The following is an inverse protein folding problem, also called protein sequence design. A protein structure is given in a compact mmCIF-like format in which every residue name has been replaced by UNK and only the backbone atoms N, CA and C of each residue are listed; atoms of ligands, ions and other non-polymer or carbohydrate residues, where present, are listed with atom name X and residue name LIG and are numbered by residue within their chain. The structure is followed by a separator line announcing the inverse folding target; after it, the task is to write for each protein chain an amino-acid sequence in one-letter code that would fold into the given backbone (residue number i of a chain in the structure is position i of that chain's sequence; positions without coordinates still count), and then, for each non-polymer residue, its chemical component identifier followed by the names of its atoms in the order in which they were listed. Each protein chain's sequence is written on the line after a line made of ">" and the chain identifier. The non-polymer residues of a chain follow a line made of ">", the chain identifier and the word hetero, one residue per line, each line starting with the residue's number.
data_IF_177993678748
#
_entry.id   IF_177993678748
#
_cell.length_a   1.000
_cell.length_b   1.000
_cell.length_c   1.000
_cell.angle_alpha   90.00
_cell.angle_beta   90.00
_cell.angle_gamma   90.00
#
_symmetry.space_group_name_H-M   'P 1'
#
loop_
_entity.id
_entity.type
_entity.pdbx_description
1 polymer ?
#
# COMPACT_ATOMS: atom_id res chain seq x y z
N UNK A 1 56.96 10.87 15.75
CA UNK A 1 55.84 11.07 14.48
C UNK A 1 54.98 10.16 15.13
N UNK A 2 54.42 10.25 16.09
CA UNK A 2 53.14 9.43 16.45
C UNK A 2 52.08 10.49 17.50
N UNK A 3 52.54 11.19 17.96
CA UNK A 3 51.50 12.06 19.00
C UNK A 3 51.19 13.28 18.14
N UNK A 4 51.57 13.48 17.28
CA UNK A 4 50.64 14.82 16.21
C UNK A 4 49.54 14.29 15.78
N UNK A 5 49.56 12.99 15.24
CA UNK A 5 47.83 12.67 14.49
C UNK A 5 46.92 12.67 15.72
N UNK A 6 47.20 12.39 17.05
CA UNK A 6 46.09 12.53 18.33
C UNK A 6 44.99 13.70 18.77
N UNK A 7 46.15 14.55 18.49
CA UNK A 7 45.89 16.13 18.90
C UNK A 7 45.08 17.16 17.23
N UNK A 8 45.60 16.34 16.35
CA UNK A 8 44.36 16.37 15.08
C UNK A 8 42.99 15.92 15.11
N UNK A 9 43.17 14.54 15.32
CA UNK A 9 41.82 14.01 15.92
C UNK A 9 40.99 14.40 16.73
N UNK A 10 41.22 14.72 18.18
CA UNK A 10 40.96 16.03 19.00
C UNK A 10 40.15 17.06 18.46
N UNK A 11 40.66 18.04 18.24
CA UNK A 11 40.17 19.05 17.71
C UNK A 11 39.40 18.96 16.51
N UNK A 12 39.25 17.88 15.43
CA UNK A 12 37.90 17.35 14.82
C UNK A 12 36.85 17.09 15.19
N UNK A 13 37.15 16.27 16.50
CA UNK A 13 35.88 15.56 17.01
C UNK A 13 35.66 17.13 18.06
N UNK A 14 35.78 18.13 18.35
CA UNK A 14 35.61 19.19 19.13
C UNK A 14 34.79 20.10 18.19
N UNK A 15 35.10 20.48 17.11
CA UNK A 15 34.35 21.14 16.25
C UNK A 15 33.40 20.39 15.28
N UNK A 16 33.16 19.38 15.30
CA UNK A 16 31.88 18.55 15.24
C UNK A 16 30.62 18.65 16.40
N UNK A 17 31.04 18.58 17.60
CA UNK A 17 30.35 18.75 18.83
C UNK A 17 30.28 20.65 18.93
N UNK A 18 30.89 21.42 18.45
CA UNK A 18 30.48 22.61 18.20
C UNK A 18 29.30 23.15 17.80
N UNK A 19 29.47 22.28 16.76
CA UNK A 19 28.03 22.56 15.26
C UNK A 19 27.37 21.71 15.15
N UNK A 20 26.72 20.68 16.33
CA UNK A 20 25.68 19.97 16.82
C UNK A 20 24.89 20.72 18.05
N UNK A 21 25.94 21.43 18.88
CA UNK A 21 25.42 22.11 20.00
C UNK A 21 24.24 23.58 18.78
N UNK A 22 25.52 23.91 18.13
CA UNK A 22 24.63 25.20 17.21
C UNK A 22 23.42 25.20 16.69
N UNK A 23 22.96 23.72 15.93
CA UNK A 23 22.23 23.99 15.42
C UNK A 23 20.84 23.00 16.51
N UNK A 24 21.71 22.51 17.35
CA UNK A 24 20.46 22.31 18.21
C UNK A 24 19.77 23.42 19.32
N UNK A 25 20.88 24.50 19.23
CA UNK A 25 19.99 26.25 19.92
C UNK A 25 19.16 26.98 18.79
N UNK A 26 19.10 26.15 17.34
CA UNK A 26 18.59 26.94 16.19
C UNK A 26 17.18 26.36 16.07
N UNK A 27 17.22 25.19 16.76
CA UNK A 27 15.66 24.25 16.26
C UNK A 27 15.13 25.11 17.91
N UNK A 28 15.53 25.48 18.93
CA UNK A 28 15.01 25.40 20.73
C UNK A 28 13.52 27.42 20.20
N UNK A 29 14.37 27.98 19.21
CA UNK A 29 14.20 29.40 18.89
C UNK A 29 12.65 29.30 17.97
N UNK A 30 12.34 27.84 17.42
CA UNK A 30 11.33 28.19 16.16
C UNK A 30 9.84 27.81 17.46
N UNK A 31 9.89 27.38 18.17
CA UNK A 31 9.25 27.44 19.71
C UNK A 31 7.96 28.28 19.88
N UNK A 32 8.41 29.28 19.95
CA UNK A 32 7.66 30.44 20.59
C UNK A 32 6.22 30.75 20.02
N UNK A 33 5.47 29.91 20.49
CA UNK A 33 3.49 30.37 19.23
C UNK A 33 3.12 31.44 20.97
N UNK A 34 3.24 33.01 20.95
CA UNK A 34 2.65 33.82 21.64
C UNK A 34 1.13 33.46 21.81
N UNK A 35 0.63 33.55 22.81
CA UNK A 35 -1.01 33.20 23.62
C UNK A 35 -1.75 35.26 23.29
N UNK A 36 -2.36 35.51 22.10
CA UNK A 36 -3.31 36.46 22.68
C UNK A 36 -4.46 35.90 22.30
N UNK A 37 -5.54 36.19 23.10
CA UNK A 37 -6.96 35.69 22.36
C UNK A 37 -7.54 36.98 22.05
N UNK A 38 -8.73 36.86 21.44
CA UNK A 38 -9.92 37.63 21.38
C UNK A 38 -11.19 36.53 21.20
N UNK A 39 -12.48 37.14 21.71
CA UNK A 39 -13.93 36.84 21.63
C UNK A 39 -14.58 37.60 20.74
N UNK A 40 -15.11 36.84 20.34
CA UNK A 40 -16.84 38.15 20.00
C UNK A 40 -18.02 37.63 19.65
N UNK A 41 -19.04 37.52 19.92
CA UNK A 41 -20.16 36.46 20.26
C UNK A 41 -21.05 36.78 18.67
N UNK A 42 -22.22 36.05 18.84
CA UNK A 42 -23.39 36.17 18.08
C UNK A 42 -23.55 36.13 16.48
N UNK A 43 -24.57 35.25 15.41
CA UNK A 43 -25.84 34.85 16.51
C UNK A 43 -26.89 34.61 14.99
N UNK A 44 -27.87 33.98 15.34
CA UNK A 44 -29.13 34.10 14.43
C UNK A 44 -29.14 33.81 13.08
N UNK A 45 -29.34 32.62 12.32
CA UNK A 45 -31.51 32.02 12.68
C UNK A 45 -31.96 32.58 11.79
N UNK A 46 -32.37 32.14 10.49
CA UNK A 46 -33.54 31.98 10.05
C UNK A 46 -33.83 30.88 9.25
N UNK A 47 -34.98 30.40 9.01
CA UNK A 47 -35.66 29.15 8.11
C UNK A 47 -36.89 29.84 7.43
N UNK A 48 -37.34 30.26 6.58
CA UNK A 48 -38.82 30.22 6.25
C UNK A 48 -39.08 29.92 4.67
N UNK A 49 -39.82 28.63 4.31
CA UNK A 49 -40.32 28.36 3.30
C UNK A 49 -41.98 28.21 3.52
N UNK A 50 -42.35 29.25 3.09
CA UNK A 50 -44.21 29.42 2.49
C UNK A 50 -44.49 28.57 1.41
N UNK A 51 -45.43 27.90 1.65
CA UNK A 51 -45.82 27.11 0.29
C UNK A 51 -47.36 28.04 0.04
N UNK A 52 -48.06 28.07 -1.01
CA UNK A 52 -49.14 28.54 -1.14
C UNK A 52 -49.58 28.61 -3.07
N UNK A 53 -50.16 27.58 -3.73
CA UNK A 53 -51.26 27.35 -4.08
C UNK A 53 -51.53 28.28 -4.92
N UNK A 54 -52.11 28.58 -6.20
CA UNK A 54 -53.07 27.37 -7.06
C UNK A 54 -53.74 27.69 -8.68
N UNK A 55 -53.27 27.26 -9.43
CA UNK A 55 -54.69 27.25 -10.66
C UNK A 55 -54.14 26.29 -11.68
N UNK A 56 -54.43 25.10 -12.30
CA UNK A 56 -55.90 24.64 -12.79
C UNK A 56 -55.83 25.01 -14.06
N UNK A 57 -55.63 24.31 -14.78
CA UNK A 57 -56.29 23.62 -16.19
C UNK A 57 -56.55 22.46 -16.59
N UNK A 58 -57.83 22.03 -16.89
CA UNK A 58 -58.55 20.94 -16.57
C UNK A 58 -58.25 20.72 -18.61
N UNK A 59 -57.73 19.32 -19.11
CA UNK A 59 -58.75 18.83 -20.31
C UNK A 59 -58.29 17.22 -20.48
N UNK A 60 -59.95 16.53 -20.66
CA UNK A 60 -59.93 15.56 -20.11
C UNK A 60 -59.92 14.22 -21.76
N UNK A 61 -59.32 12.99 -20.98
CA UNK A 61 -60.17 12.10 -22.32
C UNK A 61 -59.61 11.09 -21.45
N UNK A 62 -61.05 9.83 -21.27
CA UNK A 62 -60.98 8.85 -20.61
C UNK A 62 -61.22 7.51 -21.77
N UNK A 63 -60.08 6.62 -21.30
CA UNK A 63 -61.13 5.17 -21.98
C UNK A 63 -60.05 4.12 -21.51
N UNK A 64 -60.94 3.44 -20.64
CA UNK A 64 -60.71 1.37 -20.32
C UNK A 64 -59.44 0.64 -19.54
N UNK A 65 -59.57 1.18 -18.77
CA UNK A 65 -59.03 -0.08 -17.61
C UNK A 65 -59.42 -2.06 -18.89
N UNK A 66 -58.47 -2.32 -18.84
CA UNK A 66 -57.84 -4.14 -18.68
C UNK A 66 -57.62 -3.94 -18.04
N UNK A 67 -58.04 -5.61 -17.53
CA UNK A 67 -57.08 -6.41 -16.40
C UNK A 67 -56.16 -7.20 -16.70
N UNK A 68 -54.77 -7.37 -16.88
CA UNK A 68 -54.08 -8.34 -16.64
C UNK A 68 -53.05 -8.60 -15.80
N UNK A 69 -52.73 -10.16 -15.44
CA UNK A 69 -52.78 -10.70 -14.59
C UNK A 69 -50.95 -10.77 -13.92
N UNK A 70 -50.56 -10.86 -12.68
CA UNK A 70 -49.22 -10.64 -12.45
C UNK A 70 -48.23 -12.19 -12.70
N UNK A 71 -47.99 -12.14 -13.89
CA UNK A 71 -46.78 -13.12 -14.00
C UNK A 71 -46.00 -12.53 -15.39
N UNK A 72 -44.41 -12.16 -15.05
CA UNK A 72 -43.27 -12.15 -15.43
C UNK A 72 -42.84 -11.07 -15.44
N UNK A 73 -42.28 -11.05 -13.75
CA UNK A 73 -41.29 -10.26 -12.97
C UNK A 73 -40.07 -10.69 -14.03
N UNK A 74 -39.17 -10.79 -14.64
CA UNK A 74 -37.80 -11.54 -15.11
C UNK A 74 -37.02 -11.23 -13.67
N UNK A 75 -36.24 -12.09 -13.27
CA UNK A 75 -35.46 -12.46 -12.16
C UNK A 75 -34.47 -11.46 -11.90
N UNK A 76 -34.69 -10.43 -10.81
CA UNK A 76 -33.71 -9.43 -10.91
C UNK A 76 -32.44 -9.96 -10.66
N UNK A 77 -31.87 -9.50 -11.47
CA UNK A 77 -29.97 -10.39 -11.34
C UNK A 77 -29.73 -9.41 -9.61
N UNK A 78 -29.97 -10.34 -8.95
CA UNK A 78 -29.09 -9.90 -7.50
C UNK A 78 -27.49 -9.35 -8.47
N UNK A 79 -27.04 -7.85 -8.39
CA UNK A 79 -25.56 -7.83 -8.54
C UNK A 79 -24.75 -7.86 -7.37
N UNK A 80 -24.62 -9.04 -7.69
CA UNK A 80 -23.34 -9.84 -6.35
C UNK A 80 -22.12 -8.42 -6.77
N UNK A 81 -22.20 -7.99 -5.71
CA UNK A 81 -21.32 -6.87 -5.69
C UNK A 81 -19.78 -7.94 -5.84
N UNK A 82 -18.90 -7.37 -7.38
CA UNK A 82 -18.13 -7.97 -7.18
C UNK A 82 -16.90 -7.79 -6.29
N UNK A 83 -16.17 -8.98 -5.98
CA UNK A 83 -14.55 -8.99 -4.88
C UNK A 83 -14.15 -7.73 -4.89
N UNK A 84 -13.83 -7.27 -6.03
CA UNK A 84 -12.92 -5.82 -6.49
C UNK A 84 -13.22 -4.65 -5.69
N UNK A 85 -15.19 -4.85 -6.04
CA UNK A 85 -16.27 -3.51 -5.79
C UNK A 85 -15.98 -3.33 -4.05
N UNK A 86 -15.96 -4.76 -3.51
CA UNK A 86 -15.81 -5.10 -2.21
C UNK A 86 -14.53 -4.17 -1.44
N UNK A 87 -13.21 -4.27 -2.06
CA UNK A 87 -12.10 -4.09 -1.94
C UNK A 87 -12.22 -2.48 -2.04
N UNK A 88 -12.48 -2.11 -3.13
CA UNK A 88 -12.13 -0.89 -3.12
C UNK A 88 -13.15 -0.08 -2.53
N UNK A 89 -14.69 -0.34 -1.86
CA UNK A 89 -15.31 -0.10 -0.79
C UNK A 89 -14.65 0.41 0.63
N UNK A 90 -13.86 -0.75 0.88
CA UNK A 90 -13.24 -1.17 2.33
C UNK A 90 -12.26 0.01 2.08
N UNK A 91 -11.55 0.41 1.54
CA UNK A 91 -9.50 1.15 1.89
C UNK A 91 -10.55 2.57 1.52
N UNK A 92 -11.68 3.13 0.80
CA UNK A 92 -12.28 4.54 0.66
C UNK A 92 -12.70 4.50 1.94
N UNK A 93 -13.27 3.55 2.39
CA UNK A 93 -14.30 3.97 3.92
C UNK A 93 -13.24 4.33 5.24
N UNK A 94 -12.12 3.65 4.81
CA UNK A 94 -10.98 3.70 5.67
C UNK A 94 -10.64 5.41 6.13
N UNK A 95 -10.53 5.60 7.55
CA UNK A 95 -10.51 6.85 7.63
C UNK A 95 -8.89 7.11 8.21
N UNK A 96 -8.29 8.24 7.07
CA UNK A 96 -6.79 9.01 7.01
C UNK A 96 -6.76 9.61 8.84
N UNK A 97 -6.33 8.49 9.92
CA UNK A 97 -5.57 8.74 10.83
C UNK A 97 -4.27 9.55 10.77
N UNK A 98 -4.21 10.77 11.69
CA UNK A 98 -2.88 11.44 11.09
C UNK A 98 -1.85 10.61 12.55
N UNK A 99 -0.44 11.09 12.09
CA UNK A 99 0.52 10.31 12.85
C UNK A 99 0.52 10.09 13.94
N UNK A 100 -0.33 11.05 14.92
CA UNK A 100 0.08 10.97 16.38
C UNK A 100 -0.86 10.17 16.70
N UNK A 101 -2.22 9.17 15.89
CA UNK A 101 -3.26 8.27 16.29
C UNK A 101 -2.52 7.27 16.05
N UNK A 102 -1.55 7.39 15.03
CA UNK A 102 -1.00 5.72 14.33
C UNK A 102 0.11 5.65 15.25
N UNK A 103 0.59 6.75 16.01
CA UNK A 103 1.90 6.30 17.14
C UNK A 103 1.20 5.41 18.36
N UNK A 104 -0.09 5.65 18.61
CA UNK A 104 -0.30 5.49 19.95
C UNK A 104 -1.24 3.84 19.75
N UNK A 105 -1.11 3.62 18.59
CA UNK A 105 -1.75 2.27 17.83
C UNK A 105 -0.98 0.65 18.38
N UNK A 106 -1.44 -0.13 18.61
CA UNK A 106 -1.10 -1.19 19.29
C UNK A 106 -0.35 -2.21 17.65
N UNK A 107 -0.56 -1.92 16.38
CA UNK A 107 0.00 -1.95 15.37
C UNK A 107 1.21 -1.40 14.84
N UNK A 108 2.01 -0.11 15.79
CA UNK A 108 2.49 0.72 14.99
C UNK A 108 4.02 -0.17 14.88
N UNK A 109 4.92 -0.72 15.42
CA UNK A 109 6.02 -1.38 15.56
C UNK A 109 5.59 -2.46 14.43
N UNK A 110 4.51 -3.25 13.98
CA UNK A 110 4.32 -3.85 12.81
C UNK A 110 4.43 -2.64 11.21
N UNK A 111 3.55 -2.31 11.66
CA UNK A 111 3.75 -0.45 10.50
C UNK A 111 4.83 -0.04 10.04
N UNK A 112 5.82 0.19 11.50
CA UNK A 112 7.06 0.17 10.70
C UNK A 112 7.80 -0.58 10.11
N UNK A 113 7.85 -2.25 10.97
CA UNK A 113 8.41 -3.15 10.35
C UNK A 113 8.12 -3.57 8.73
N UNK A 114 7.00 -3.48 8.36
CA UNK A 114 6.24 -3.46 6.73
C UNK A 114 7.17 -2.48 6.24
N UNK A 115 6.96 -1.26 6.38
CA UNK A 115 6.96 -0.21 5.95
C UNK A 115 9.16 -0.27 5.99
N UNK A 116 9.53 -0.56 6.74
CA UNK A 116 11.38 -0.69 6.65
C UNK A 116 11.27 -2.28 5.99
N UNK A 117 10.74 -2.83 5.32
CA UNK A 117 10.89 -4.16 4.63
C UNK A 117 10.74 -3.72 3.57
N UNK A 118 9.72 -2.93 3.16
CA UNK A 118 9.60 -2.33 1.84
C UNK A 118 10.75 -1.53 1.39
N UNK A 119 11.12 -0.37 2.03
CA UNK A 119 11.74 0.82 2.43
C UNK A 119 14.11 -0.25 1.86
N UNK A 120 13.92 -1.55 2.15
CA UNK A 120 14.75 -1.76 1.49
C UNK A 120 14.97 -3.13 0.54
N UNK A 121 13.99 -3.27 0.57
CA UNK A 121 13.55 -3.77 -1.00
C UNK A 121 13.68 -3.24 -2.07
N UNK A 122 12.91 -2.42 -1.81
CA UNK A 122 12.56 -0.68 -3.14
C UNK A 122 14.26 -0.30 -3.36
N UNK A 123 14.64 0.23 -1.86
CA UNK A 123 15.94 0.00 -2.66
C UNK A 123 17.22 -0.63 -3.30
N UNK A 124 17.00 -2.11 -2.61
CA UNK A 124 18.13 -3.13 -3.35
C UNK A 124 17.66 -2.89 -5.39
N UNK A 125 16.20 -3.15 -5.53
CA UNK A 125 16.31 -3.03 -6.64
C UNK A 125 16.16 -1.74 -7.39
N UNK A 126 15.92 -0.16 -6.80
CA UNK A 126 16.33 0.62 -7.76
C UNK A 126 17.87 0.72 -8.26
N UNK A 127 18.77 0.24 -6.51
CA UNK A 127 20.18 -0.03 -7.00
C UNK A 127 20.79 -1.20 -8.05
N UNK A 128 19.93 -1.95 -8.66
CA UNK A 128 20.30 -2.48 -9.33
C UNK A 128 19.86 -2.09 -10.52
N UNK A 129 19.10 -1.61 -10.96
CA UNK A 129 18.79 -1.06 -12.13
C UNK A 129 19.55 0.55 -12.41
N UNK A 130 20.38 0.86 -11.35
CA UNK A 130 20.74 2.20 -11.35
C UNK A 130 21.50 1.71 -12.29
N UNK A 131 22.61 0.49 -11.87
CA UNK A 131 24.09 -0.03 -12.49
C UNK A 131 23.84 -0.10 -13.89
N UNK A 132 22.46 -0.24 -14.53
CA UNK A 132 22.70 0.25 -15.65
C UNK A 132 21.86 1.57 -16.39
N UNK A 133 20.86 2.26 -15.48
CA UNK A 133 20.62 3.17 -16.01
C UNK A 133 20.27 4.20 -15.30
N UNK A 134 20.10 5.70 -15.45
CA UNK A 134 19.77 6.82 -14.40
C UNK A 134 18.36 6.93 -14.06
N UNK A 135 17.85 7.02 -15.44
CA UNK A 135 16.11 7.47 -15.41
C UNK A 135 15.48 6.47 -14.73
N UNK A 136 15.21 6.32 -13.64
CA UNK A 136 14.50 5.07 -13.82
C UNK A 136 12.65 5.24 -14.11
N UNK A 137 12.12 4.70 -14.46
CA UNK A 137 10.25 4.49 -14.31
C UNK A 137 10.03 3.02 -13.85
N UNK A 138 8.99 3.88 -12.82
CA UNK A 138 8.00 3.39 -11.81
C UNK A 138 6.75 2.51 -12.08
N UNK A 139 6.28 1.64 -12.12
CA UNK A 139 4.76 1.18 -11.70
C UNK A 139 4.53 0.71 -10.04
N UNK A 140 3.35 1.68 -9.34
CA UNK A 140 3.10 0.97 -8.86
C UNK A 140 1.63 0.75 -8.38
N UNK A 141 1.53 -0.60 -8.26
CA UNK A 141 0.43 -1.67 -8.69
C UNK A 141 -0.92 -1.61 -6.93
N UNK A 142 -1.55 -1.25 -6.72
CA UNK A 142 -2.15 -1.09 -5.97
C UNK A 142 -1.80 -0.03 -5.08
N UNK A 143 -1.36 1.40 -5.56
CA UNK A 143 -0.55 2.10 -4.46
C UNK A 143 -1.18 2.64 -3.02
N UNK A 144 -2.36 2.54 -3.24
CA UNK A 144 -3.19 2.67 -1.94
C UNK A 144 -2.45 4.55 -1.75
N UNK A 145 -2.86 4.99 -0.73
CA UNK A 145 -3.07 6.52 -0.37
C UNK A 145 -1.61 6.86 -0.39
N UNK A 146 -0.92 6.60 -1.05
CA UNK A 146 0.58 6.76 -1.28
C UNK A 146 2.02 6.53 -0.05
N UNK A 147 1.54 5.56 0.46
CA UNK A 147 2.24 4.92 0.97
C UNK A 147 3.89 5.13 1.26
N UNK A 148 4.26 4.86 -0.16
CA UNK A 148 5.43 4.58 -0.65
C UNK A 148 6.10 5.45 -1.33
N UNK A 149 5.38 6.75 -1.83
CA UNK A 149 5.67 7.93 -2.09
C UNK A 149 7.04 8.77 -1.95
N UNK A 150 7.45 8.50 -0.59
CA UNK A 150 8.69 9.03 0.01
C UNK A 150 9.66 8.13 -0.25
N UNK A 151 9.49 6.90 -0.49
CA UNK A 151 10.51 5.67 -0.65
C UNK A 151 11.13 6.23 -1.95
N UNK A 152 10.01 6.64 -3.25
CA UNK A 152 10.14 6.66 -4.36
C UNK A 152 10.88 8.04 -4.60
N UNK A 153 10.58 9.07 -3.57
CA UNK A 153 11.65 10.72 -4.05
C UNK A 153 13.01 9.92 -3.13
N UNK A 154 13.12 9.57 -2.18
CA UNK A 154 14.83 8.81 -1.73
C UNK A 154 14.95 8.41 -2.52
N UNK A 155 14.35 7.79 -3.31
CA UNK A 155 15.27 6.60 -4.49
C UNK A 155 15.38 7.58 -5.88
N UNK A 156 14.99 9.05 -5.73
CA UNK A 156 15.11 9.56 -6.89
C UNK A 156 15.02 8.96 -8.25
N UNK A 157 13.85 8.56 -8.14
CA UNK A 157 13.14 7.78 -9.90
C UNK A 157 13.17 9.16 -10.79
N UNK A 158 12.67 8.75 -11.75
CA UNK A 158 12.76 9.75 -12.87
C UNK A 158 10.48 10.01 -12.94
N UNK A 159 10.41 8.74 -12.93
CA UNK A 159 8.30 8.64 -13.33
C UNK A 159 7.75 7.58 -12.29
N UNK A 160 6.88 7.90 -12.26
CA UNK A 160 5.87 6.91 -11.05
C UNK A 160 4.46 7.28 -12.04
N UNK A 161 4.27 5.82 -12.02
CA UNK A 161 2.58 5.71 -12.57
C UNK A 161 2.13 4.99 -11.50
N UNK A 162 1.14 5.46 -10.79
CA UNK A 162 0.43 5.21 -9.61
C UNK A 162 -1.10 4.61 -9.76
N UNK A 163 -1.34 3.41 -9.90
CA UNK A 163 -2.42 2.92 -9.80
C UNK A 163 -3.18 1.87 -8.71
N UNK A 164 -4.76 2.11 -8.15
CA UNK A 164 -5.58 1.41 -7.24
C UNK A 164 -7.18 1.09 -7.74
N UNK A 165 -7.39 0.65 -7.38
CA UNK A 165 -8.90 -0.08 -7.75
C UNK A 165 -10.15 1.31 -7.01
N UNK A 166 -9.78 2.06 -5.72
CA UNK A 166 -9.90 2.82 -5.17
C UNK A 166 -9.82 4.18 -5.15
N UNK A 167 -11.08 4.98 -6.06
CA UNK A 167 -10.31 6.31 -6.54
C UNK A 167 -10.20 7.13 -5.39
N UNK A 168 -10.72 7.16 -4.12
CA UNK A 168 -10.32 8.23 -2.98
C UNK A 168 -9.28 7.82 -2.74
N UNK A 169 -8.65 6.76 -2.88
CA UNK A 169 -7.06 6.21 -2.37
C UNK A 169 -6.29 6.42 -3.08
N UNK A 170 -6.82 6.84 -4.59
CA UNK A 170 -5.98 7.86 -5.72
C UNK A 170 -5.64 8.18 -5.85
N UNK A 171 -6.85 9.21 -4.97
CA UNK A 171 -7.04 10.96 -4.85
C UNK A 171 -5.94 11.62 -4.10
N UNK A 172 -5.94 10.87 -2.58
CA UNK A 172 -5.46 10.78 -1.75
C UNK A 172 -4.08 10.63 -1.82
N UNK A 173 -3.62 9.59 -3.15
CA UNK A 173 -2.46 9.46 -3.09
C UNK A 173 -1.98 10.40 -4.21
N UNK A 174 -2.38 11.29 -4.86
CA UNK A 174 -2.30 12.28 -5.77
C UNK A 174 -1.69 12.96 -5.01
N UNK A 175 -2.73 14.01 -3.77
CA UNK A 175 -2.59 15.14 -3.14
C UNK A 175 -1.26 14.98 -2.18
N UNK A 176 -1.06 13.75 -1.99
CA UNK A 176 0.26 13.92 -0.63
C UNK A 176 1.26 13.95 -1.62
N UNK A 177 1.30 13.20 -2.96
CA UNK A 177 2.43 13.75 -4.04
C UNK A 177 2.63 15.20 -4.16
N UNK A 178 1.23 16.21 -4.85
CA UNK A 178 1.37 17.27 -4.77
C UNK A 178 1.92 17.97 -3.41
N UNK A 179 1.73 18.31 -2.21
CA UNK A 179 1.86 18.24 -1.36
C UNK A 179 3.33 18.11 -0.81
N UNK A 180 3.82 16.73 -1.22
CA UNK A 180 5.31 16.64 -1.31
C UNK A 180 6.11 17.99 -2.18
N UNK A 181 5.64 17.78 -3.57
CA UNK A 181 6.26 18.81 -4.62
C UNK A 181 6.01 20.02 -4.26
N UNK A 182 4.92 20.82 -3.47
CA UNK A 182 5.29 22.11 -3.46
C UNK A 182 6.08 22.29 -2.18
N UNK A 183 6.18 21.51 -1.47
CA UNK A 183 7.27 21.71 -0.20
C UNK A 183 8.79 21.00 -0.95
N UNK A 184 8.65 20.94 -1.87
CA UNK A 184 10.29 20.63 -2.22
C UNK A 184 11.06 22.14 -3.06
N UNK A 185 12.29 22.16 -2.62
CA UNK A 185 13.28 23.65 -2.68
C UNK A 185 13.54 23.43 -4.12
N UNK A 186 13.62 24.43 -4.51
CA UNK A 186 14.12 24.26 -6.03
C UNK A 186 15.47 23.44 -6.81
N UNK A 187 16.20 23.02 -5.97
CA UNK A 187 17.04 22.19 -5.84
C UNK A 187 17.16 20.33 -5.60
N UNK A 188 15.85 20.69 -5.14
CA UNK A 188 15.06 19.12 -4.84
C UNK A 188 14.59 18.50 -6.22
N UNK A 189 15.23 17.66 -6.49
CA UNK A 189 14.60 16.13 -7.73
C UNK A 189 13.47 15.96 -6.90
N UNK A 190 12.04 15.64 -7.71
CA UNK A 190 10.82 14.77 -7.47
C UNK A 190 10.65 14.48 -8.61
N UNK A 191 10.10 13.03 -8.91
CA UNK A 191 9.60 12.45 -10.23
C UNK A 191 8.10 13.12 -10.54
N UNK A 192 8.44 13.08 -11.68
CA UNK A 192 7.19 13.21 -12.83
C UNK A 192 5.91 11.97 -11.87
N UNK A 193 5.09 11.91 -11.99
CA UNK A 193 3.87 11.28 -11.56
C UNK A 193 2.37 11.11 -12.21
N UNK A 194 2.13 10.11 -12.51
CA UNK A 194 0.85 9.58 -13.15
C UNK A 194 0.02 8.89 -12.36
N UNK A 195 -1.78 9.10 -12.16
CA UNK A 195 -2.37 8.66 -11.58
C UNK A 195 -3.65 7.79 -11.91
N UNK A 196 -3.74 6.61 -11.58
CA UNK A 196 -4.74 6.13 -12.76
C UNK A 196 -5.58 4.93 -11.48
N UNK A 197 -7.06 5.12 -11.87
CA UNK A 197 -7.95 4.54 -11.15
C UNK A 197 -8.43 3.78 -11.78
N UNK A 198 -8.45 2.37 -11.57
CA UNK A 198 -8.47 1.23 -12.78
C UNK A 198 -8.28 -0.14 -11.75
N UNK A 199 -9.55 -1.07 -12.24
CA UNK A 199 -9.20 -2.63 -11.74
C UNK A 199 -7.97 -3.34 -12.12
N UNK A 200 -7.03 -3.41 -11.99
CA UNK A 200 -5.46 -3.83 -12.28
C UNK A 200 -6.06 -5.33 -12.81
N UNK A 201 -6.93 -6.15 -12.21
CA UNK A 201 -7.14 -7.27 -12.53
C UNK A 201 -8.27 -7.99 -13.80
N UNK A 202 -8.80 -6.62 -14.31
CA UNK A 202 -10.06 -6.32 -15.40
C UNK A 202 -9.55 -5.80 -16.55
N UNK A 203 -8.89 -4.15 -16.16
CA UNK A 203 -8.55 -3.60 -17.13
C UNK A 203 -6.80 -3.69 -17.17
N UNK A 204 -6.69 -3.53 -18.90
CA UNK A 204 -5.72 -3.36 -19.54
C UNK A 204 -4.76 -2.00 -18.99
N UNK A 205 -3.95 -2.09 -18.43
CA UNK A 205 -3.81 -0.77 -18.06
C UNK A 205 -2.63 -0.15 -19.49
N UNK A 206 -2.37 -0.73 -20.26
CA UNK A 206 -1.33 0.10 -21.00
C UNK A 206 -2.19 0.79 -21.67
N UNK A 207 -3.75 0.66 -21.73
CA UNK A 207 -4.92 1.55 -22.75
C UNK A 207 -5.11 2.66 -22.03
N UNK A 208 -4.41 2.54 -20.69
CA UNK A 208 -4.54 3.46 -19.62
C UNK A 208 -3.60 4.83 -19.71
N UNK A 209 -2.53 4.36 -19.80
CA UNK A 209 -1.44 5.50 -19.81
C UNK A 209 -1.68 6.73 -20.31
N UNK A 210 -1.31 7.77 -20.25
CA UNK A 210 -1.11 9.22 -20.78
C UNK A 210 0.10 9.08 -21.90
N UNK A 211 0.90 8.24 -21.91
CA UNK A 211 2.13 8.06 -22.96
C UNK A 211 1.59 6.89 -23.68
N UNK A 212 1.41 6.36 -24.29
CA UNK A 212 1.29 5.35 -25.23
C UNK A 212 2.67 4.58 -24.93
N UNK A 213 2.62 3.03 -25.00
CA UNK A 213 3.69 2.45 -24.90
C UNK A 213 4.68 2.61 -23.55
N UNK A 214 4.04 3.30 -22.67
CA UNK A 214 5.41 3.51 -21.41
C UNK A 214 6.22 1.98 -21.13
N UNK A 215 7.29 1.96 -21.02
CA UNK A 215 7.79 1.33 -20.06
C UNK A 215 8.21 1.37 -18.88
N UNK A 216 8.30 0.66 -18.09
CA UNK A 216 8.95 0.50 -16.76
C UNK A 216 10.34 -0.28 -16.49
N UNK A 217 11.19 0.09 -15.68
CA UNK A 217 12.47 -0.46 -14.94
C UNK A 217 11.97 -1.43 -14.21
N UNK A 218 11.41 -1.06 -12.87
CA UNK A 218 10.28 -1.71 -11.89
C UNK A 218 9.13 -1.15 -11.87
N UNK A 219 8.11 -2.37 -11.73
CA UNK A 219 6.91 -2.49 -10.99
C UNK A 219 6.72 -3.30 -9.84
N UNK A 220 6.09 -2.33 -8.75
CA UNK A 220 5.62 -2.84 -7.47
C UNK A 220 4.66 -2.79 -7.20
N UNK A 221 4.60 -4.36 -6.41
CA UNK A 221 2.68 -4.83 -5.79
C UNK A 221 2.83 -4.73 -4.29
N UNK A 222 3.10 -4.16 -3.11
CA UNK A 222 3.07 -4.33 -2.28
C UNK A 222 1.65 -4.77 -1.16
N UNK A 223 1.25 -6.14 -1.18
CA UNK A 223 0.07 -6.35 -0.43
C UNK A 223 -1.00 -6.21 -1.10
N UNK A 224 -0.85 -6.54 -2.15
CA UNK A 224 -1.70 -6.09 -3.25
C UNK A 224 -2.34 -7.69 -4.11
N UNK A 225 -0.84 -8.38 -4.35
CA UNK A 225 -1.43 -9.25 -5.78
C UNK A 225 -2.33 -10.41 -5.14
N UNK A 226 -2.38 -11.07 -3.97
CA UNK A 226 -3.23 -11.84 -3.25
C UNK A 226 -4.83 -11.52 -3.49
N UNK A 227 -5.32 -10.31 -4.02
CA UNK A 227 -6.68 -9.92 -4.76
C UNK A 227 -7.20 -10.32 -5.96
N UNK A 228 -6.28 -10.73 -6.91
CA UNK A 228 -6.11 -11.30 -8.06
C UNK A 228 -6.38 -12.47 -7.98
N UNK A 229 -6.52 -13.50 -7.30
CA UNK A 229 -6.20 -14.89 -6.99
C UNK A 229 -7.73 -15.66 -7.06
N UNK A 230 -8.76 -14.52 -7.10
CA UNK A 230 -10.31 -15.07 -7.39
C UNK A 230 -10.39 -16.14 -8.35
N UNK A 231 -9.96 -15.94 -9.51
CA UNK A 231 -10.21 -16.49 -10.91
C UNK A 231 -8.41 -16.23 -11.40
N UNK A 232 -8.65 -17.41 -12.44
CA UNK A 232 -7.03 -17.40 -12.93
C UNK A 232 -7.06 -16.14 -14.12
N UNK A 233 -8.00 -15.14 -14.28
CA UNK A 233 -8.13 -14.74 -15.55
C UNK A 233 -7.69 -13.03 -14.80
N UNK A 234 -8.01 -13.33 -13.96
CA UNK A 234 -7.72 -11.78 -12.51
C UNK A 234 -6.36 -11.88 -12.60
N UNK A 235 -5.83 -13.13 -12.05
CA UNK A 235 -4.18 -13.46 -11.75
C UNK A 235 -3.69 -12.99 -12.70
N UNK A 236 -3.83 -13.48 -13.99
CA UNK A 236 -3.03 -13.24 -15.16
C UNK A 236 -2.99 -12.29 -15.39
N UNK A 237 -3.99 -11.54 -15.89
CA UNK A 237 -4.33 -10.19 -16.02
C UNK A 237 -3.43 -9.09 -15.57
N UNK A 238 -3.62 -9.32 -13.69
CA UNK A 238 -2.71 -8.74 -13.13
C UNK A 238 -1.27 -8.64 -13.01
N UNK A 239 -0.74 -9.92 -13.54
CA UNK A 239 0.77 -10.37 -14.12
C UNK A 239 0.75 -10.01 -15.39
N UNK A 240 -0.18 -9.76 -16.34
CA UNK A 240 0.09 -8.93 -17.63
C UNK A 240 0.31 -7.66 -17.33
N UNK A 241 -0.16 -6.81 -16.55
CA UNK A 241 -0.19 -5.21 -16.18
C UNK A 241 1.06 -5.17 -15.49
N UNK A 242 1.47 -6.11 -14.79
CA UNK A 242 2.96 -5.73 -13.98
C UNK A 242 4.04 -6.20 -14.69
N UNK A 243 4.30 -6.84 -15.99
CA UNK A 243 5.18 -7.53 -16.27
C UNK A 243 5.30 -7.49 -17.75
N UNK A 244 3.90 -7.34 -18.36
CA UNK A 244 4.28 -6.80 -19.83
C UNK A 244 4.65 -5.50 -20.48
N UNK A 245 4.66 -4.46 -19.52
CA UNK A 245 5.58 -3.51 -20.00
C UNK A 245 6.84 -3.01 -19.34
N UNK A 246 7.07 -4.21 -18.58
CA UNK A 246 8.63 -4.08 -17.96
C UNK A 246 10.09 -3.81 -19.12
N UNK A 247 10.74 -3.34 -19.00
CA UNK A 247 11.99 -3.43 -19.78
C UNK A 247 12.82 -4.28 -19.86
N UNK A 248 13.42 -5.05 -20.94
CA UNK A 248 14.67 -5.74 -20.77
C UNK A 248 15.11 -5.77 -19.25
N UNK A 249 15.66 -6.79 -18.46
CA UNK A 249 16.24 -6.81 -17.35
C UNK A 249 15.40 -5.90 -16.06
N UNK A 250 14.55 -5.30 -16.47
CA UNK A 250 12.92 -4.99 -15.33
C UNK A 250 12.83 -5.78 -14.46
N UNK A 251 12.11 -4.96 -13.34
CA UNK A 251 11.77 -6.56 -12.08
C UNK A 251 10.39 -5.90 -11.99
N UNK A 252 9.91 -7.13 -11.53
CA UNK A 252 8.06 -6.95 -10.98
C UNK A 252 8.86 -7.53 -9.20
N UNK A 253 8.59 -6.44 -8.24
CA UNK A 253 8.78 -6.84 -6.93
C UNK A 253 7.72 -6.78 -6.04
N UNK A 254 6.97 -7.77 -5.03
CA UNK A 254 6.04 -7.45 -4.27
C UNK A 254 6.05 -8.15 -3.54
N UNK A 255 5.43 -7.84 -2.00
CA UNK A 255 5.15 -8.45 -1.05
C UNK A 255 3.63 -9.19 -1.12
N UNK A 256 3.18 -10.23 -0.30
CA UNK A 256 1.74 -11.21 -1.05
C UNK A 256 1.97 -11.96 0.67
N UNK A 257 0.33 -12.85 1.23
CA UNK A 257 0.61 -13.89 2.37
C UNK A 257 1.28 -15.06 1.91
N UNK A 258 2.29 -16.02 2.53
CA UNK A 258 2.49 -17.14 2.19
C UNK A 258 1.89 -17.98 2.39
N UNK A 259 1.43 -18.70 1.73
CA UNK A 259 0.43 -19.54 1.57
C UNK A 259 0.80 -20.59 2.52
N UNK A 260 2.04 -21.65 2.72
CA UNK A 260 2.37 -22.14 3.61
C UNK A 260 2.36 -22.22 4.82
N UNK A 261 2.61 -21.34 5.18
CA UNK A 261 2.47 -20.27 6.61
C UNK A 261 0.84 -20.72 7.27
N UNK A 262 0.44 -19.71 6.01
CA UNK A 262 -1.53 -19.55 6.69
C UNK A 262 -2.09 -20.98 6.79
N UNK A 263 -1.80 -22.33 5.66
CA UNK A 263 -2.29 -23.39 5.69
C UNK A 263 -1.61 -24.28 6.57
N UNK A 264 -0.24 -23.83 7.18
CA UNK A 264 0.14 -24.71 8.25
C UNK A 264 -0.44 -24.30 9.41
N UNK A 265 -0.39 -23.08 9.60
CA UNK A 265 -1.79 -22.61 10.82
C UNK A 265 -2.94 -23.13 10.89
N UNK A 266 -3.47 -22.68 9.72
CA UNK A 266 -4.98 -23.54 9.55
C UNK A 266 -5.37 -24.99 10.24
N UNK A 267 -4.20 -25.63 9.39
CA UNK A 267 -3.98 -26.87 9.79
C UNK A 267 -3.69 -27.64 11.29
N UNK A 268 -2.99 -26.78 11.99
CA UNK A 268 -2.89 -26.80 13.05
C UNK A 268 -3.96 -26.44 14.27
N UNK A 269 -4.86 -25.46 13.67
CA UNK A 269 -6.18 -24.93 14.44
C UNK A 269 -7.25 -25.95 14.36
N UNK A 270 -8.02 -26.28 15.37
CA UNK A 270 -9.09 -26.73 15.55
C UNK A 270 -10.24 -26.19 14.95
N UNK A 271 -10.23 -25.53 14.44
CA UNK A 271 -11.41 -24.33 13.60
C UNK A 271 -11.09 -24.28 12.37
N UNK A 272 -11.65 -23.50 11.43
CA UNK A 272 -11.51 -22.58 10.38
C UNK A 272 -10.79 -21.63 10.18
N UNK A 273 -10.41 -20.91 11.79
CA UNK A 273 -9.67 -19.76 12.21
C UNK A 273 -8.57 -19.98 12.79
N UNK A 274 -7.54 -19.03 12.76
CA UNK A 274 -6.70 -18.96 13.69
C UNK A 274 -6.48 -17.76 13.57
N UNK A 275 -5.46 -17.13 15.01
CA UNK A 275 -5.17 -15.61 14.89
C UNK A 275 -4.56 -15.41 16.39
N UNK A 276 -4.80 -13.94 16.84
CA UNK A 276 -4.07 -13.74 18.23
C UNK A 276 -5.15 -12.40 18.56
N UNK A 277 -4.19 -11.84 19.43
CA UNK A 277 -5.70 -10.29 19.79
C UNK A 277 -5.51 -9.60 18.52
N UNK A 278 -3.81 -9.53 17.77
CA UNK A 278 -3.53 -8.37 16.87
C UNK A 278 -4.59 -8.74 15.16
N UNK A 279 -4.39 -10.10 14.82
CA UNK A 279 -4.81 -10.33 13.57
C UNK A 279 -5.60 -11.40 14.04
N UNK A 280 -6.80 -11.76 13.11
CA UNK A 280 -7.09 -13.11 12.84
C UNK A 280 -7.59 -13.49 11.34
N UNK A 281 -7.42 -14.70 11.02
CA UNK A 281 -7.69 -15.13 9.61
C UNK A 281 -8.61 -16.28 9.82
N UNK A 282 -9.91 -16.11 8.41
CA UNK A 282 -10.79 -17.56 8.83
C UNK A 282 -10.97 -18.02 7.37
N UNK A 283 -10.51 -18.98 6.94
CA UNK A 283 -10.92 -20.02 6.00
C UNK A 283 -12.47 -20.35 5.39
N UNK A 284 -13.16 -19.87 4.53
CA UNK A 284 -14.52 -20.63 4.42
C UNK A 284 -14.34 -22.40 4.59
N UNK A 285 -13.43 -22.86 3.97
CA UNK A 285 -12.93 -24.53 4.69
C UNK A 285 -11.33 -24.59 4.84
N UNK A 286 -11.31 -25.55 5.65
CA UNK A 286 -10.28 -26.38 5.52
C UNK A 286 -10.10 -28.01 4.99
N UNK A 287 -8.46 -27.94 4.53
CA UNK A 287 -8.28 -29.45 3.37
C UNK A 287 -8.95 -28.98 2.27
N UNK A 288 -9.36 -28.27 1.55
CA UNK A 288 -9.75 -28.21 0.50
C UNK A 288 -8.79 -26.53 -0.37
N UNK A 289 -7.46 -26.45 -0.74
CA UNK A 289 -7.08 -25.36 -1.43
C UNK A 289 -7.53 -25.35 -2.92
N UNK A 290 -8.23 -24.86 -3.80
CA UNK A 290 -7.83 -24.67 -4.78
C UNK A 290 -7.16 -23.51 -5.58
N UNK A 291 -6.40 -24.03 -6.41
CA UNK A 291 -5.58 -22.92 -7.45
C UNK A 291 -5.72 -21.41 -7.49
N UNK A 292 -6.65 -20.89 -7.75
CA UNK A 292 -7.69 -19.71 -7.52
C UNK A 292 -9.14 -19.83 -6.11
N UNK A 293 -9.56 -18.76 -6.05
CA UNK A 293 -10.95 -18.52 -5.23
C UNK A 293 -10.86 -19.29 -4.16
N UNK A 294 -9.54 -19.96 -3.41
CA UNK A 294 -9.57 -19.99 -2.58
C UNK A 294 -9.41 -19.37 -1.06
N UNK A 295 -10.24 -19.05 -1.31
CA UNK A 295 -10.98 -17.36 -0.22
C UNK A 295 -10.74 -17.66 1.61
N UNK A 296 -10.11 -16.02 2.42
CA UNK A 296 -9.78 -16.00 3.51
C UNK A 296 -10.69 -15.15 3.89
N UNK A 297 -11.06 -14.75 4.92
CA UNK A 297 -11.05 -13.42 5.63
C UNK A 297 -10.24 -13.01 6.57
N UNK A 298 -9.28 -11.99 5.92
CA UNK A 298 -7.96 -11.18 6.85
C UNK A 298 -8.62 -10.09 7.33
N UNK A 299 -8.24 -10.36 8.70
CA UNK A 299 -8.77 -9.17 9.49
C UNK A 299 -7.13 -8.86 10.48
N UNK A 300 -6.82 -7.22 10.34
CA UNK A 300 -5.91 -6.92 11.18
C UNK A 300 -6.18 -5.15 11.84
N UNK A 301 -5.79 -5.21 13.30
CA UNK A 301 -6.86 -4.21 13.56
C UNK A 301 -6.12 -3.01 13.20
N UNK A 302 -7.27 -2.28 13.10
CA UNK A 302 -7.24 -0.78 12.19
C UNK A 302 -6.84 -0.92 11.05
N UNK A 303 -6.35 -1.83 10.50
CA UNK A 303 -5.89 -1.73 8.98
C UNK A 303 -6.82 -2.52 7.59
N UNK A 304 -7.32 -3.26 8.12
CA UNK A 304 -7.72 -4.48 7.10
C UNK A 304 -8.91 -5.44 7.45
N UNK A 305 -10.11 -5.76 6.80
CA UNK A 305 -10.71 -6.70 6.90
C UNK A 305 -11.96 -6.85 6.26
N UNK A 306 -10.86 -7.43 4.90
CA UNK A 306 -11.75 -7.98 3.47
C UNK A 306 -11.37 -8.97 3.58
N UNK A 307 -12.15 -9.61 2.28
CA UNK A 307 -11.53 -11.11 1.98
C UNK A 307 -10.09 -10.93 0.93
N UNK A 308 -9.26 -12.11 1.15
CA UNK A 308 -7.78 -12.18 0.58
C UNK A 308 -8.50 -13.76 -0.37
N UNK A 309 -7.56 -13.97 -1.22
CA UNK A 309 -7.02 -15.21 -1.72
C UNK A 309 -6.12 -15.98 -1.42
N UNK A 310 -5.63 -17.30 -1.29
CA UNK A 310 -4.51 -18.35 -0.88
C UNK A 310 -3.71 -17.96 -2.36
N UNK A 311 -2.44 -17.49 -2.05
CA UNK A 311 -1.44 -17.60 -2.99
C UNK A 311 -0.56 -18.59 -3.60
N UNK A 312 -0.88 -20.03 -4.05
CA UNK A 312 0.76 -20.66 -3.99
C UNK A 312 1.91 -20.62 -4.97
N UNK A 313 2.22 -19.59 -4.08
CA UNK A 313 3.90 -19.59 -4.43
C UNK A 313 4.71 -20.35 -6.01
N UNK A 314 4.70 -21.54 -6.01
CA UNK A 314 4.96 -22.17 -6.88
C UNK A 314 4.09 -22.06 -8.06
N UNK A 315 2.74 -21.58 -8.23
CA UNK A 315 1.90 -21.30 -9.48
C UNK A 315 2.00 -20.01 -10.04
N UNK A 316 2.20 -18.92 -8.41
CA UNK A 316 2.62 -17.91 -9.27
C UNK A 316 3.93 -17.71 -10.03
N UNK A 317 4.80 -18.10 -9.84
CA UNK A 317 6.17 -18.37 -10.48
C UNK A 317 5.73 -19.06 -12.36
N UNK A 318 5.03 -20.16 -11.98
CA UNK A 318 4.83 -20.89 -13.04
C UNK A 318 3.91 -19.53 -14.21
N UNK A 319 3.03 -19.07 -13.52
CA UNK A 319 2.39 -17.60 -14.40
C UNK A 319 3.03 -16.61 -14.81
N UNK A 320 3.95 -16.23 -14.03
CA UNK A 320 5.13 -15.37 -14.02
C UNK A 320 5.98 -15.81 -15.84
N UNK A 321 6.48 -17.12 -15.31
CA UNK A 321 7.05 -17.56 -16.59
C UNK A 321 6.49 -17.20 -18.02
N UNK A 322 5.18 -17.29 -18.06
CA UNK A 322 4.24 -17.13 -19.43
C UNK A 322 4.47 -15.51 -19.80
N UNK A 323 4.94 -15.01 -18.96
CA UNK A 323 5.22 -13.03 -18.89
C UNK A 323 6.34 -13.05 -19.39
N UNK A 324 7.69 -13.80 -19.46
CA UNK A 324 8.57 -13.88 -19.73
C UNK A 324 9.65 -13.74 -18.63
N UNK A 325 9.30 -13.74 -17.27
CA UNK A 325 9.55 -13.91 -15.85
C UNK A 325 10.80 -14.38 -15.38
N UNK A 326 11.58 -14.76 -14.83
CA UNK A 326 12.32 -15.36 -14.10
C UNK A 326 12.32 -14.88 -12.62
N UNK A 327 12.67 -16.26 -11.40
CA UNK A 327 12.39 -15.53 -10.26
C UNK A 327 13.75 -15.10 -9.75
N UNK A 328 14.21 -14.32 -9.38
CA UNK A 328 15.19 -13.85 -8.76
C UNK A 328 15.65 -14.37 -7.13
N UNK A 329 14.52 -14.23 -6.44
CA UNK A 329 14.71 -14.58 -5.22
C UNK A 329 12.94 -14.90 -4.78
N UNK A 330 12.83 -15.71 -3.61
CA UNK A 330 11.44 -15.46 -2.74
C UNK A 330 12.49 -15.59 -1.69
N UNK A 331 11.80 -14.73 -0.65
CA UNK A 331 12.13 -15.22 0.67
C UNK A 331 10.71 -14.70 1.82
N UNK A 332 10.91 -15.56 2.84
CA UNK A 332 9.61 -14.57 4.44
C UNK A 332 9.98 -13.76 4.52
N UNK A 333 9.52 -12.93 5.38
CA UNK A 333 9.80 -11.81 6.20
C UNK A 333 11.06 -11.86 7.04
N UNK A 334 10.98 -13.14 7.39
CA UNK A 334 11.86 -13.31 8.89
C UNK A 334 13.17 -13.89 7.57
N UNK A 335 13.65 -14.64 6.81
CA UNK A 335 14.80 -14.55 6.10
C UNK A 335 15.23 -13.09 5.59
N UNK A 336 14.77 -12.39 5.19
CA UNK A 336 14.97 -10.79 4.74
C UNK A 336 15.25 -10.36 5.79
N UNK A 337 14.54 -10.04 6.21
CA UNK A 337 15.04 -9.48 7.95
C UNK A 337 16.02 -9.91 8.11
N UNK A 338 16.78 -11.40 8.55
CA UNK A 338 17.74 -12.10 9.16
C UNK A 338 18.87 -11.78 8.19
N UNK A 339 18.28 -11.52 6.99
CA UNK A 339 19.38 -11.29 5.55
C UNK A 339 19.90 -9.97 5.40
N UNK A 340 18.86 -9.05 5.76
CA UNK A 340 19.18 -7.46 5.70
C UNK A 340 19.68 -6.51 6.58
N UNK A 341 19.21 -7.38 8.04
CA UNK A 341 20.02 -6.33 8.90
C UNK A 341 21.47 -6.53 9.38
N UNK A 342 22.30 -7.24 8.72
CA UNK A 342 23.34 -7.74 8.56
C UNK A 342 24.16 -6.36 8.20
N UNK A 343 23.69 -5.52 7.11
CA UNK A 343 23.83 -4.21 6.80
C UNK A 343 23.58 -3.08 7.66
N UNK A 344 24.70 -2.26 7.97
CA UNK A 344 24.78 -1.52 9.14
C UNK A 344 23.94 -0.15 9.15
N UNK A 345 23.78 0.28 8.27
CA UNK A 345 22.33 1.16 7.32
C UNK A 345 20.82 0.64 7.33
N UNK A 346 20.70 -1.01 7.07
CA UNK A 346 19.78 -1.21 7.27
C UNK A 346 19.18 -0.93 8.54
N UNK A 347 19.76 -1.45 9.47
CA UNK A 347 19.65 -1.63 11.15
C UNK A 347 19.92 -0.09 11.31
N UNK A 348 20.16 0.53 11.05
CA UNK A 348 20.53 2.24 11.64
C UNK A 348 18.93 3.10 10.77
N UNK A 349 18.46 2.73 9.80
CA UNK A 349 16.84 2.86 9.01
C UNK A 349 16.01 2.07 9.80
N UNK A 350 16.29 0.75 10.23
CA UNK A 350 15.10 0.13 11.17
C UNK A 350 15.23 0.83 12.42
N UNK A 351 16.04 1.02 13.41
CA UNK A 351 15.96 1.71 14.41
C UNK A 351 15.39 3.41 14.28
N UNK A 352 15.97 3.88 13.16
CA UNK A 352 15.49 5.69 12.81
C UNK A 352 13.63 5.33 12.34
N UNK A 353 13.16 4.34 12.09
CA UNK A 353 12.10 4.29 11.91
C UNK A 353 11.37 3.28 13.34
N UNK A 354 11.80 3.12 14.17
CA UNK A 354 11.10 2.67 15.19
C UNK A 354 10.61 1.41 14.91
N UNK A 355 10.91 0.63 14.27
CA UNK A 355 10.75 -0.66 13.57
C UNK A 355 10.94 -1.85 14.76
N UNK A 356 10.95 -2.18 15.44
CA UNK A 356 11.34 -3.22 16.49
C UNK A 356 10.84 -2.32 18.68
N UNK A 357 10.15 -2.61 19.20
CA UNK A 357 9.71 -2.35 20.21
C UNK A 357 11.39 -2.62 20.96
N UNK A 358 11.31 -1.21 21.71
CA UNK A 358 12.68 -1.36 22.89
C UNK A 358 13.11 -2.56 23.63
N UNK A 359 12.11 -3.20 23.97
CA UNK A 359 12.62 -4.56 24.28
C UNK A 359 13.04 -5.75 23.63
N UNK A 360 14.42 -5.88 23.23
CA UNK A 360 15.13 -6.96 22.28
C UNK A 360 14.64 -8.38 22.83
N UNK A 361 14.00 -9.09 22.48
CA UNK A 361 13.42 -10.28 22.31
C UNK A 361 12.12 -10.65 21.95
N UNK A 362 10.78 -10.21 21.57
CA UNK A 362 9.52 -10.15 21.64
C UNK A 362 8.93 -10.29 20.42
N UNK A 363 9.79 -9.70 19.46
CA UNK A 363 9.22 -9.87 17.70
C UNK A 363 9.37 -11.08 17.06
N UNK A 364 10.11 -11.64 17.79
CA UNK A 364 10.28 -13.54 17.21
C UNK A 364 9.41 -14.37 17.90
N UNK A 365 9.01 -14.20 18.76
CA UNK A 365 8.17 -15.42 19.26
C UNK A 365 6.58 -15.69 18.31
N UNK A 366 6.73 -16.58 17.89
CA UNK A 366 6.21 -17.69 16.83
C UNK A 366 4.70 -17.36 16.56
N UNK A 367 4.16 -16.98 18.34
CA UNK A 367 2.60 -16.86 18.75
C UNK A 367 1.81 -15.32 18.19
N UNK A 368 2.73 -14.36 18.39
CA UNK A 368 2.21 -12.76 18.46
C UNK A 368 2.41 -12.24 16.82
N UNK A 369 3.30 -12.62 15.74
CA UNK A 369 3.63 -11.71 14.69
C UNK A 369 2.86 -12.22 13.43
N UNK A 370 1.93 -10.93 13.14
CA UNK A 370 1.51 -10.80 11.75
C UNK A 370 2.32 -10.63 10.41
N UNK A 371 3.87 -10.37 10.87
CA UNK A 371 4.75 -9.77 10.19
C UNK A 371 5.19 -10.97 9.79
N UNK A 372 4.82 -12.50 10.05
CA UNK A 372 5.45 -13.39 9.80
C UNK A 372 4.49 -14.31 8.14
N UNK A 373 3.41 -13.37 7.84
CA UNK A 373 2.77 -13.90 6.59
C UNK A 373 3.40 -13.68 5.29
N UNK A 374 4.45 -12.57 5.07
CA UNK A 374 4.92 -12.16 4.28
C UNK A 374 5.67 -12.67 3.51
N UNK A 375 5.30 -13.16 1.75
CA UNK A 375 6.35 -13.50 1.12
C UNK A 375 6.98 -12.07 0.18
N UNK A 376 8.45 -12.08 0.16
CA UNK A 376 8.83 -10.99 -0.86
C UNK A 376 9.25 -11.89 -1.82
N UNK A 377 8.58 -11.48 -3.12
CA UNK A 377 9.01 -11.77 -4.41
C UNK A 377 9.69 -10.46 -5.36
N UNK A 378 10.71 -10.81 -5.64
CA UNK A 378 11.10 -10.64 -6.93
C UNK A 378 11.64 -11.56 -8.34
N UNK A 379 10.78 -10.79 -9.28
CA UNK A 379 11.15 -11.61 -10.87
C UNK A 379 11.73 -10.52 -11.70
N UNK A 380 12.40 -11.09 -12.61
CA UNK A 380 13.21 -10.46 -13.63
C UNK A 380 12.95 -10.87 -14.76
N UNK A 381 12.64 -9.68 -15.82
CA UNK A 381 12.73 -10.03 -17.12
C UNK A 381 13.76 -10.78 -18.00
#
# INVERSE_FOLDING_TARGET
>A
MADLTKIEEEEVEKSLSEEAERTSRTLEEDSGISLEGNSSTSGTGHSTENEKEIASDNQDNRAKKRKLDPEDEAPRKIHEIGHGQAVAAHYNELQEVGLEKRSQSRIFYLRNFNNWTKSVLIGEFIDRVRRKKSDITVLDLGCGKGGDLLKWKKGRIKKLVCTDIADISVQQCKQRYEDMKARCRYNEHIFDAEFIQADSTKDLLSSKYNVPHTCFDICSCQFVYHYSFETYEQADMMLKNACGNLSPGGYFIGTTPNSFELVKRLEASETNSFGNDVYSVKFEKKGEYPLFGCKYDFHLEEVVDVPEFLVYFPLLEQMAKKHGMKLVYKMTFREFYEEKIKNEEHKMLLRRMQALEVDLTVLFDSERNSALYGLILPVAQ
#
